data_IF_819330168936
#
_entry.id   IF_819330168936
#
_cell.length_a   1.000
_cell.length_b   1.000
_cell.length_c   1.000
_cell.angle_alpha   90.00
_cell.angle_beta   90.00
_cell.angle_gamma   90.00
#
_symmetry.space_group_name_H-M   'P 1'
#
loop_
_entity.id
_entity.type
_entity.pdbx_description
1 polymer ?
#
# COMPACT_ATOMS: atom_id res chain seq x y z
N UNK A 1 -14.51 -6.42 9.00
CA UNK A 1 -14.97 -6.01 7.57
C UNK A 1 -14.16 -6.83 6.55
N UNK A 2 -14.15 -6.26 5.07
CA UNK A 2 -13.20 -7.16 4.36
C UNK A 2 -12.94 -5.96 3.95
N UNK A 3 -11.78 -5.69 2.76
CA UNK A 3 -11.54 -4.29 2.67
C UNK A 3 -10.52 -4.62 0.92
N UNK A 4 -10.10 -4.24 0.03
CA UNK A 4 -9.53 -4.36 -1.15
C UNK A 4 -9.62 -2.60 -1.65
N UNK A 5 -8.28 -2.58 -2.76
CA UNK A 5 -8.42 -1.93 -3.71
C UNK A 5 -7.42 -1.97 -4.93
N UNK A 6 -7.39 -1.37 -6.16
CA UNK A 6 -6.58 -1.48 -7.02
C UNK A 6 -6.11 -0.02 -7.79
N UNK A 7 -5.28 0.45 -7.93
CA UNK A 7 -4.69 1.29 -8.45
C UNK A 7 -3.59 1.44 -9.60
N UNK A 8 -3.89 2.52 -10.29
CA UNK A 8 -2.87 2.45 -11.32
C UNK A 8 -1.08 3.37 -10.63
N UNK A 9 -0.02 2.86 -11.35
CA UNK A 9 1.09 3.29 -10.85
C UNK A 9 1.17 5.26 -12.18
N UNK A 10 0.89 5.77 -11.63
CA UNK A 10 0.93 7.09 -12.68
C UNK A 10 2.04 7.58 -11.72
N UNK A 11 2.89 8.36 -12.32
CA UNK A 11 4.28 9.43 -12.08
C UNK A 11 3.46 10.24 -11.82
N UNK A 12 3.89 10.95 -10.49
CA UNK A 12 3.50 12.25 -9.74
C UNK A 12 4.57 13.12 -9.42
N UNK A 13 4.70 14.56 -8.90
CA UNK A 13 5.38 15.31 -8.53
C UNK A 13 5.07 14.83 -6.95
N UNK A 14 6.49 15.02 -6.41
CA UNK A 14 6.24 14.38 -5.07
C UNK A 14 5.54 15.11 -4.08
N UNK A 15 5.46 16.41 -4.37
CA UNK A 15 4.29 17.50 -3.48
C UNK A 15 2.86 16.42 -3.59
N UNK A 16 2.48 16.41 -4.78
CA UNK A 16 1.04 15.75 -5.04
C UNK A 16 1.37 14.77 -4.07
N UNK A 17 2.53 13.55 -4.60
CA UNK A 17 2.11 12.33 -3.10
C UNK A 17 2.09 12.81 -2.00
N UNK A 18 2.32 13.84 -1.50
CA UNK A 18 3.08 14.63 -0.30
C UNK A 18 1.39 14.45 0.84
N UNK A 19 0.73 15.32 -0.07
CA UNK A 19 -0.52 15.84 -0.63
C UNK A 19 -1.41 15.05 0.03
N UNK A 20 -1.58 13.55 -0.54
CA UNK A 20 -2.44 12.26 -0.98
C UNK A 20 -2.16 11.59 -0.04
N UNK A 21 -0.80 11.05 0.86
CA UNK A 21 -0.05 10.43 1.98
C UNK A 21 -0.31 10.92 3.24
N UNK A 22 -0.27 12.58 3.48
CA UNK A 22 -0.52 12.98 4.55
C UNK A 22 0.81 12.62 5.40
N UNK A 23 0.38 12.06 6.82
CA UNK A 23 1.52 11.89 7.28
C UNK A 23 2.05 10.39 7.07
N UNK A 24 1.72 9.66 6.30
CA UNK A 24 2.15 8.60 5.88
C UNK A 24 3.16 8.49 4.50
N UNK A 25 3.18 10.26 4.21
CA UNK A 25 4.63 10.34 2.96
C UNK A 25 5.81 9.85 3.82
N UNK A 26 6.65 9.74 4.61
CA UNK A 26 8.06 9.36 4.38
C UNK A 26 7.39 7.50 4.34
N UNK A 27 6.41 6.70 4.45
CA UNK A 27 6.39 5.09 4.01
C UNK A 27 6.67 5.06 2.62
N UNK A 28 6.28 6.16 2.01
CA UNK A 28 6.44 5.41 0.72
C UNK A 28 7.90 5.95 -0.03
N UNK A 29 8.74 6.50 0.85
CA UNK A 29 10.48 6.70 0.44
C UNK A 29 10.99 5.17 1.29
N UNK A 30 10.63 4.67 2.74
CA UNK A 30 10.64 3.64 2.85
C UNK A 30 10.31 2.33 2.44
N UNK A 31 9.42 2.17 1.86
CA UNK A 31 9.16 1.02 0.94
C UNK A 31 9.72 0.98 -0.51
N UNK A 32 9.82 2.22 -1.37
CA UNK A 32 10.67 2.12 -2.09
C UNK A 32 12.09 1.78 -1.61
N UNK A 33 12.51 2.14 -0.76
CA UNK A 33 13.56 1.38 -0.33
C UNK A 33 14.08 -0.27 -0.08
N UNK A 34 13.25 -0.35 0.87
CA UNK A 34 13.02 -1.98 1.13
C UNK A 34 12.49 -2.60 0.29
N UNK A 35 12.00 -2.34 -1.11
CA UNK A 35 11.34 -3.51 -2.11
C UNK A 35 12.26 -3.33 -3.24
N UNK A 36 13.00 -1.82 -3.57
CA UNK A 36 13.97 -1.95 -4.46
C UNK A 36 12.85 -1.09 -6.12
N UNK A 37 11.50 -0.71 -5.26
CA UNK A 37 10.80 -0.29 -6.36
C UNK A 37 10.94 0.88 -6.80
N UNK A 38 10.73 1.83 -7.63
CA UNK A 38 10.42 3.42 -7.95
C UNK A 38 9.71 3.83 -6.90
N UNK A 39 9.91 5.30 -6.67
CA UNK A 39 9.16 6.08 -5.27
C UNK A 39 7.61 5.83 -5.73
N UNK A 40 7.20 6.66 -7.22
CA UNK A 40 5.92 6.13 -7.44
C UNK A 40 4.56 4.75 -7.51
N UNK A 41 5.76 3.66 -7.56
CA UNK A 41 4.73 2.68 -7.31
C UNK A 41 5.09 2.33 -5.57
N UNK A 42 6.25 2.80 -5.31
CA UNK A 42 6.10 2.58 -3.60
C UNK A 42 5.18 3.77 -3.09
N UNK A 43 4.71 5.02 -3.30
CA UNK A 43 3.90 5.63 -3.05
C UNK A 43 2.48 5.21 -3.10
N UNK A 44 2.19 4.78 -4.78
CA UNK A 44 0.75 3.83 -5.03
C UNK A 44 0.74 2.73 -4.30
N UNK A 45 1.86 2.03 -3.28
CA UNK A 45 0.96 1.09 -2.85
C UNK A 45 0.78 1.35 -1.40
N UNK A 46 1.54 2.39 -0.97
CA UNK A 46 1.02 3.10 0.44
C UNK A 46 -0.43 3.62 0.51
N UNK A 47 -0.74 4.60 -1.10
CA UNK A 47 -2.05 5.11 -1.12
C UNK A 47 -3.24 4.37 -1.02
N UNK A 48 -2.40 2.85 -1.88
CA UNK A 48 -3.69 1.62 -2.21
C UNK A 48 -4.16 0.97 -0.87
N UNK A 49 -2.94 0.84 -0.21
CA UNK A 49 -3.24 0.47 1.16
C UNK A 49 -4.25 1.28 2.19
N UNK A 50 -4.02 2.21 2.03
CA UNK A 50 -5.02 2.98 2.81
C UNK A 50 -6.25 3.59 2.52
N UNK A 51 -6.72 3.26 0.89
CA UNK A 51 -7.72 3.09 0.34
C UNK A 51 -8.77 1.58 0.65
N UNK A 52 -7.90 0.72 0.36
CA UNK A 52 -8.32 -0.41 1.45
C UNK A 52 -8.38 -0.47 2.80
N UNK A 53 -7.92 0.07 3.96
CA UNK A 53 -8.03 0.10 5.40
C UNK A 53 -9.70 0.87 4.87
N UNK A 54 -9.78 1.85 4.20
CA UNK A 54 -10.92 2.96 4.32
C UNK A 54 -12.16 2.38 3.95
N UNK A 55 -12.09 1.57 3.20
CA UNK A 55 -13.50 0.51 2.52
C UNK A 55 -13.64 -0.90 3.27
N UNK A 56 -12.53 -1.08 4.29
CA UNK A 56 -12.81 -1.88 5.56
C UNK A 56 -13.22 -1.54 6.60
N UNK A 57 -13.64 0.32 6.61
CA UNK A 57 -14.17 0.66 7.72
C UNK A 57 -13.21 1.88 8.79
N UNK A 58 -11.72 1.75 8.11
CA UNK A 58 -11.27 2.75 9.12
C UNK A 58 -11.15 4.06 9.02
N UNK A 59 -10.49 4.98 9.43
CA UNK A 59 -10.50 6.05 9.33
C UNK A 59 -8.79 6.75 8.26
N UNK A 60 -8.85 7.39 7.64
CA UNK A 60 -7.50 7.71 7.08
C UNK A 60 -6.63 7.98 7.10
N UNK A 61 -6.40 7.86 8.96
CA UNK A 61 -6.12 8.37 10.04
C UNK A 61 -5.20 7.55 10.88
N UNK A 62 -5.64 6.11 10.12
CA UNK A 62 -5.40 4.98 10.64
C UNK A 62 -3.73 4.99 10.70
N UNK A 63 -2.85 3.88 12.16
CA UNK A 63 -1.70 3.96 11.73
C UNK A 63 -1.14 2.83 10.73
N UNK A 64 -0.16 3.45 10.04
CA UNK A 64 0.15 2.45 8.99
C UNK A 64 1.74 2.56 9.07
N UNK A 65 2.30 0.79 8.77
CA UNK A 65 3.89 0.62 8.59
C UNK A 65 3.95 -0.21 7.98
N UNK A 66 5.21 -0.40 7.57
CA UNK A 66 6.00 -1.44 6.72
C UNK A 66 6.07 -2.16 7.68
N UNK A 67 5.73 -3.80 7.74
CA UNK A 67 6.41 -4.90 7.62
C UNK A 67 7.52 -5.43 7.35
N UNK A 68 8.85 -5.63 8.15
CA UNK A 68 9.88 -6.46 7.50
C UNK A 68 10.03 -7.84 6.48
N UNK A 69 8.85 -8.41 6.26
CA UNK A 69 8.87 -9.48 5.55
C UNK A 69 7.97 -9.32 4.19
N UNK A 70 8.44 -9.11 3.08
CA UNK A 70 8.22 -9.69 2.30
C UNK A 70 7.57 -11.48 1.82
N UNK A 71 6.23 -11.46 1.34
CA UNK A 71 5.86 -13.35 1.03
C UNK A 71 6.06 -13.24 0.00
N UNK A 72 6.21 -13.74 -0.51
CA UNK A 72 6.34 -14.60 -2.32
C UNK A 72 5.88 -13.11 -3.09
N UNK A 73 7.02 -11.76 -3.11
CA UNK A 73 6.72 -10.94 -3.55
C UNK A 73 5.55 -9.43 -3.48
N UNK A 74 4.82 -9.96 -2.45
CA UNK A 74 3.89 -9.49 -1.60
C UNK A 74 4.40 -7.75 -0.64
N UNK A 75 4.43 -7.17 -0.58
CA UNK A 75 4.86 -5.97 0.34
C UNK A 75 3.54 -6.07 1.40
N UNK A 76 4.07 -5.80 2.82
CA UNK A 76 3.35 -6.34 3.57
C UNK A 76 2.75 -4.35 4.91
N UNK A 77 1.70 -4.09 4.65
CA UNK A 77 1.72 -3.28 5.68
C UNK A 77 0.92 -3.82 6.94
N UNK A 78 0.77 -3.07 8.11
CA UNK A 78 0.09 -3.03 9.21
C UNK A 78 -0.73 -2.05 9.62
N UNK A 79 -1.50 -2.17 10.14
CA UNK A 79 -2.66 -1.33 11.00
C UNK A 79 -2.93 -1.79 12.10
N UNK A 80 -2.14 -1.89 13.52
CA UNK A 80 -2.45 -2.33 14.45
C UNK A 80 -2.32 -3.84 14.31
N UNK A 81 -4.10 -4.70 14.74
CA UNK A 81 -4.15 -5.86 14.21
C UNK A 81 -4.18 -6.29 12.79
N UNK A 82 -4.37 -5.29 12.50
CA UNK A 82 -4.70 -5.74 10.66
C UNK A 82 -3.60 -5.74 9.71
N UNK A 83 -3.50 -6.73 8.55
CA UNK A 83 -2.43 -6.47 7.56
C UNK A 83 -3.17 -6.39 6.21
N UNK A 84 -2.45 -5.51 5.52
CA UNK A 84 -2.92 -5.45 4.04
C UNK A 84 -1.39 -5.91 3.16
N UNK A 85 -1.87 -7.09 2.80
CA UNK A 85 -1.24 -7.36 1.39
C UNK A 85 -0.93 -6.64 0.26
N UNK A 86 -0.25 -6.27 -0.47
CA UNK A 86 0.09 -5.44 -1.46
C UNK A 86 1.19 -5.60 -2.51
N UNK A 87 0.32 -6.13 -3.95
CA UNK A 87 1.62 -6.39 -4.73
C UNK A 87 1.36 -5.63 -6.03
N UNK A 88 2.79 -4.94 -6.60
CA UNK A 88 3.13 -3.94 -7.89
C UNK A 88 2.85 -5.09 -9.06
N UNK A 89 1.92 -5.22 -9.45
CA UNK A 89 1.73 -6.32 -11.11
C UNK A 89 1.50 -5.67 -12.33
N UNK A 90 1.30 -6.06 -13.22
CA UNK A 90 0.60 -5.62 -14.63
C UNK A 90 -0.72 -6.51 -14.83
N UNK A 91 -1.70 -5.94 -15.67
CA UNK A 91 -2.68 -6.58 -15.91
C UNK A 91 -2.97 -6.34 -17.25
N UNK A 92 -3.27 -7.64 -17.98
CA UNK A 92 -3.74 -7.50 -19.11
C UNK A 92 -4.83 -6.54 -20.21
N UNK A 93 -4.50 -5.75 -21.17
CA UNK A 93 -5.05 -4.37 -21.46
C UNK A 93 -4.74 -3.14 -20.79
N UNK A 94 -4.10 -3.02 -19.59
CA UNK A 94 -3.53 -2.25 -18.80
C UNK A 94 -2.11 -1.80 -19.18
N UNK A 95 -1.66 -0.49 -19.99
CA UNK A 95 -0.36 -0.04 -19.97
C UNK A 95 0.42 0.22 -19.12
N UNK A 96 -0.05 0.73 -17.97
CA UNK A 96 0.68 0.80 -16.70
C UNK A 96 0.79 -0.52 -15.70
N UNK A 97 1.67 -0.16 -14.76
CA UNK A 97 1.62 -1.09 -13.39
C UNK A 97 0.31 -0.89 -12.70
N UNK A 98 -0.31 -1.86 -12.27
CA UNK A 98 -0.87 -1.57 -11.22
C UNK A 98 -0.11 -1.95 -9.71
N UNK A 99 -1.32 -1.39 -9.01
CA UNK A 99 -0.69 -2.00 -7.20
C UNK A 99 -2.48 -2.24 -6.72
N UNK A 100 -2.03 -3.33 -6.41
CA UNK A 100 -3.40 -4.40 -5.63
C UNK A 100 -2.95 -4.78 -4.32
N UNK A 101 -3.89 -3.90 -3.09
CA UNK A 101 -4.14 -4.17 -1.83
C UNK A 101 -5.05 -5.24 -1.79
N UNK A 102 -5.28 -5.86 -0.51
CA UNK A 102 -5.94 -6.65 -0.25
C UNK A 102 -5.50 -6.84 1.69
N UNK A 103 -6.68 -6.46 2.50
CA UNK A 103 -7.01 -6.57 3.58
C UNK A 103 -6.82 -8.16 4.28
N UNK A 104 -5.84 -8.70 4.33
CA UNK A 104 -5.74 -10.18 4.39
C UNK A 104 -5.90 -10.19 6.39
N UNK A 105 -6.53 -11.21 7.23
CA UNK A 105 -7.06 -11.56 8.26
C UNK A 105 -5.82 -11.17 9.14
N UNK A 106 -6.22 -10.69 10.18
CA UNK A 106 -5.08 -10.70 11.14
C UNK A 106 -4.57 -12.04 11.62
N UNK A 107 -3.45 -12.13 11.60
CA UNK A 107 -2.29 -13.69 12.17
C UNK A 107 -3.52 -13.62 13.54
N UNK A 108 -4.30 -14.75 14.28
CA UNK A 108 -4.71 -14.99 15.83
C UNK A 108 -2.95 -15.10 16.15
N UNK A 109 -2.82 -14.17 17.19
CA UNK A 109 -1.88 -14.45 18.38
C UNK A 109 -1.50 -15.78 18.61
N UNK A 110 -0.60 -16.72 18.29
CA UNK A 110 -0.78 -17.77 19.09
C UNK A 110 -1.04 -17.90 20.70
#
# INVERSE_FOLDING_TARGET
AVGCDIERVVARPTAEWEGLLGVHAPLAALAAKETGDGYDTAATAVWTALECLQKAGLTTHAPLSLTPRTVDDWTVFASGGLRVAVLATRLKGVPDPVVVAVLVAAESRP
#
